data_IF_975057681547
#
_entry.id   IF_975057681547
#
_cell.length_a   1.000
_cell.length_b   1.000
_cell.length_c   1.000
_cell.angle_alpha   90.00
_cell.angle_beta   90.00
_cell.angle_gamma   90.00
#
_symmetry.space_group_name_H-M   'P 1'
#
loop_
_entity.id
_entity.type
_entity.pdbx_description
1 polymer ?
#
# COMPACT_ATOMS: atom_id res chain seq x y z
N UNK A 1 2.76 6.23 38.55
CA UNK A 1 2.86 6.79 40.44
C UNK A 1 4.24 5.75 40.60
N UNK A 2 4.81 5.23 40.12
CA UNK A 2 5.96 4.17 40.62
C UNK A 2 7.07 5.44 40.58
N UNK A 3 7.21 6.28 39.91
CA UNK A 3 8.31 7.58 39.80
C UNK A 3 8.38 8.56 41.43
N UNK A 4 7.31 8.96 41.72
CA UNK A 4 7.58 9.37 43.46
C UNK A 4 8.14 8.52 44.13
N UNK A 5 8.15 7.36 44.47
CA UNK A 5 8.86 6.17 45.56
C UNK A 5 10.34 6.38 45.55
N UNK A 6 10.93 6.35 44.39
CA UNK A 6 11.84 6.72 43.93
C UNK A 6 13.27 7.50 44.37
N UNK A 7 12.32 8.61 44.37
CA UNK A 7 12.85 9.98 44.71
C UNK A 7 12.51 10.11 45.75
N UNK A 8 11.18 9.76 46.43
CA UNK A 8 11.37 9.80 47.79
C UNK A 8 12.45 9.18 48.91
N UNK A 9 12.51 7.69 48.13
CA UNK A 9 13.85 6.52 48.47
C UNK A 9 14.96 7.11 48.63
N UNK A 10 15.07 7.89 47.33
CA UNK A 10 16.86 8.28 47.50
C UNK A 10 16.75 9.63 48.76
N UNK A 11 16.00 10.29 48.46
CA UNK A 11 15.89 11.16 49.94
C UNK A 11 15.75 10.79 50.96
N UNK A 12 15.03 9.75 51.50
CA UNK A 12 15.42 8.53 52.78
C UNK A 12 16.64 8.28 53.02
N UNK A 13 17.56 7.26 51.88
CA UNK A 13 18.27 7.41 51.79
C UNK A 13 20.07 7.89 52.24
N UNK A 14 19.36 9.21 51.14
CA UNK A 14 20.31 10.30 51.73
C UNK A 14 20.68 11.23 52.91
N UNK A 15 19.40 11.08 53.58
CA UNK A 15 18.60 11.67 54.97
C UNK A 15 19.30 10.53 55.99
N UNK A 16 19.30 8.89 55.73
CA UNK A 16 19.78 7.89 57.08
C UNK A 16 20.90 8.12 56.63
N UNK A 17 21.64 7.70 55.69
CA UNK A 17 23.41 8.27 55.60
C UNK A 17 23.71 9.62 56.40
N UNK A 18 23.47 10.85 55.70
CA UNK A 18 23.54 11.80 56.66
C UNK A 18 23.29 11.47 58.22
N UNK A 19 22.33 10.80 58.83
CA UNK A 19 22.54 10.90 60.44
C UNK A 19 23.47 9.96 60.91
N UNK A 20 23.77 8.84 60.12
CA UNK A 20 24.86 7.68 60.32
C UNK A 20 25.93 8.15 60.51
N UNK A 21 26.26 9.19 59.53
CA UNK A 21 27.75 9.85 59.95
C UNK A 21 28.22 10.82 60.60
N UNK A 22 26.95 11.73 60.79
CA UNK A 22 26.82 12.94 62.08
C UNK A 22 26.81 12.14 62.97
N UNK A 23 26.90 10.92 63.50
CA UNK A 23 26.86 10.28 64.51
C UNK A 23 28.13 9.70 64.94
N UNK A 24 29.25 9.24 63.98
CA UNK A 24 29.93 8.40 63.83
C UNK A 24 31.25 9.01 63.91
N UNK A 25 31.67 9.68 62.71
CA UNK A 25 32.69 10.19 62.31
C UNK A 25 32.98 11.43 61.87
N UNK A 26 32.95 12.78 62.58
CA UNK A 26 32.81 14.24 62.50
C UNK A 26 34.31 14.45 61.39
N UNK A 27 35.00 14.12 62.00
CA UNK A 27 36.31 14.68 61.52
C UNK A 27 36.79 13.01 60.35
N UNK A 28 36.36 11.73 60.35
CA UNK A 28 36.68 10.94 58.81
C UNK A 28 36.30 11.08 57.83
N UNK A 29 34.40 11.50 57.80
CA UNK A 29 34.26 11.43 56.61
C UNK A 29 34.52 12.22 55.36
N UNK A 30 35.69 13.10 55.71
CA UNK A 30 36.28 13.85 54.37
C UNK A 30 37.00 12.41 53.63
N UNK A 31 37.28 11.38 54.06
CA UNK A 31 38.24 10.45 53.75
C UNK A 31 37.66 9.35 52.98
N UNK A 32 36.55 9.30 52.95
CA UNK A 32 35.61 7.89 51.90
C UNK A 32 34.41 8.23 51.27
N UNK A 33 34.36 8.44 50.16
CA UNK A 33 33.05 8.74 48.80
C UNK A 33 31.92 8.10 49.54
N UNK A 34 30.87 8.50 49.46
CA UNK A 34 29.76 7.10 49.51
C UNK A 34 29.06 6.78 48.44
N UNK A 35 29.16 5.13 48.69
CA UNK A 35 29.10 4.70 46.93
C UNK A 35 27.72 4.76 46.37
N UNK A 36 27.03 5.23 46.78
CA UNK A 36 25.26 5.34 46.72
C UNK A 36 25.42 6.29 45.12
N UNK A 37 25.76 7.25 45.04
CA UNK A 37 25.54 7.86 43.29
C UNK A 37 26.28 6.87 42.41
N UNK A 38 27.25 6.47 42.55
CA UNK A 38 27.87 5.41 41.65
C UNK A 38 26.77 4.58 41.01
N UNK A 39 26.55 3.75 43.08
CA UNK A 39 25.43 2.78 42.07
C UNK A 39 24.10 3.02 41.40
N UNK A 40 23.59 4.51 41.61
CA UNK A 40 22.70 4.71 41.14
C UNK A 40 23.11 5.11 39.10
N UNK A 41 24.10 5.95 38.94
CA UNK A 41 24.89 6.09 38.00
C UNK A 41 24.79 4.30 36.80
N UNK A 42 24.88 3.42 37.77
CA UNK A 42 25.36 1.69 37.52
C UNK A 42 24.20 1.59 36.57
N UNK A 43 22.64 1.21 37.59
CA UNK A 43 21.95 0.93 37.17
C UNK A 43 21.40 2.02 36.11
N UNK A 44 21.32 3.24 36.08
CA UNK A 44 20.85 3.97 34.85
C UNK A 44 21.44 3.73 33.58
N UNK A 45 22.88 3.45 34.06
CA UNK A 45 23.78 3.07 32.49
C UNK A 45 22.99 1.67 31.66
N UNK A 46 22.98 0.58 32.83
CA UNK A 46 21.84 -0.49 32.36
C UNK A 46 20.56 -0.39 31.89
N UNK A 47 20.29 0.80 32.17
CA UNK A 47 18.51 0.61 32.24
C UNK A 47 18.70 1.63 30.70
N UNK A 48 19.82 1.86 30.31
CA UNK A 48 20.07 3.32 29.20
C UNK A 48 20.34 2.31 28.19
N UNK A 49 21.47 1.39 28.55
CA UNK A 49 21.76 0.44 27.28
C UNK A 49 20.43 -0.88 26.74
N UNK A 50 19.52 -0.81 28.15
CA UNK A 50 18.65 -1.77 27.57
C UNK A 50 17.46 -1.34 26.44
N UNK A 51 17.57 0.26 27.09
CA UNK A 51 16.54 1.11 25.94
C UNK A 51 17.20 0.66 24.05
N UNK A 52 18.75 1.13 24.33
CA UNK A 52 19.04 1.27 23.49
C UNK A 52 19.42 -0.29 22.58
N UNK A 53 19.90 -1.43 23.16
CA UNK A 53 19.53 -2.36 22.66
C UNK A 53 17.97 -3.03 22.02
N UNK A 54 16.80 -2.73 22.84
CA UNK A 54 15.78 -3.10 22.07
C UNK A 54 15.31 -1.78 21.18
N UNK A 55 15.95 -0.40 21.00
CA UNK A 55 15.91 -0.19 19.59
C UNK A 55 16.41 -1.03 18.67
N UNK A 56 17.51 -0.74 18.87
CA UNK A 56 18.57 -1.73 17.76
C UNK A 56 18.10 -2.79 17.60
N UNK A 57 17.60 -4.24 18.01
CA UNK A 57 16.62 -4.87 17.18
C UNK A 57 15.45 -4.77 16.90
N UNK A 58 14.60 -3.23 17.14
CA UNK A 58 13.41 -3.24 16.56
C UNK A 58 14.02 -2.36 15.15
N UNK A 59 14.68 -1.71 15.47
CA UNK A 59 15.64 -1.20 14.19
C UNK A 59 15.88 -1.99 12.75
N UNK A 60 16.45 -2.92 12.75
CA UNK A 60 17.29 -4.01 12.05
C UNK A 60 16.01 -4.39 11.49
N UNK A 61 14.60 -4.72 12.49
CA UNK A 61 13.43 -5.79 12.05
C UNK A 61 12.62 -4.77 10.94
N UNK A 62 12.91 -3.66 11.34
CA UNK A 62 11.87 -2.12 10.29
C UNK A 62 12.98 -2.05 9.21
N UNK A 63 14.49 -1.80 9.18
CA UNK A 63 14.95 -1.72 7.87
C UNK A 63 14.82 -3.19 7.20
N UNK A 64 15.14 -4.04 7.14
CA UNK A 64 14.57 -5.26 6.62
C UNK A 64 13.19 -5.15 5.83
N UNK A 65 12.04 -4.47 6.78
CA UNK A 65 10.52 -4.50 5.77
C UNK A 65 10.91 -3.59 4.86
N UNK A 66 11.54 -2.78 5.20
CA UNK A 66 11.60 -1.44 4.41
C UNK A 66 12.48 -1.41 2.84
N UNK A 67 13.83 -2.15 3.27
CA UNK A 67 14.58 -3.13 2.02
C UNK A 67 13.99 -3.93 0.91
N UNK A 68 12.58 -4.71 2.00
CA UNK A 68 11.77 -5.43 0.92
C UNK A 68 10.88 -4.90 0.12
N UNK A 69 10.26 -4.02 1.49
CA UNK A 69 8.83 -3.46 0.39
C UNK A 69 9.58 -2.32 -0.49
N UNK A 70 10.66 -1.89 -0.81
CA UNK A 70 11.97 -0.96 -1.73
C UNK A 70 11.82 -2.28 -2.95
N UNK A 71 12.42 -3.02 -2.69
CA UNK A 71 12.72 -4.09 -3.77
C UNK A 71 11.23 -3.90 -4.69
N UNK A 72 10.66 -4.47 -3.74
CA UNK A 72 9.12 -4.85 -4.42
C UNK A 72 8.58 -3.63 -5.00
N UNK A 73 8.79 -2.15 -4.61
CA UNK A 73 7.97 -1.21 -5.08
C UNK A 73 8.75 -0.96 -6.63
N UNK A 74 10.50 -0.96 -6.47
CA UNK A 74 11.03 -0.99 -7.69
C UNK A 74 11.17 -1.85 -8.73
N UNK A 75 10.80 -3.34 -8.39
CA UNK A 75 10.45 -4.54 -9.08
C UNK A 75 8.80 -4.02 -10.04
N UNK A 76 7.73 -3.36 -9.44
CA UNK A 76 6.92 -3.13 -9.64
C UNK A 76 6.69 -1.76 -10.73
N UNK A 77 7.49 -1.26 -10.48
CA UNK A 77 7.79 0.28 -11.53
C UNK A 77 8.46 -0.29 -12.89
N UNK A 78 9.54 -1.13 -12.37
CA UNK A 78 10.00 -1.47 -13.68
C UNK A 78 8.72 -2.16 -14.43
N UNK A 79 8.16 -3.28 -14.40
CA UNK A 79 7.26 -3.88 -14.98
C UNK A 79 5.86 -3.18 -15.74
N UNK A 80 5.61 -1.89 -14.47
CA UNK A 80 4.36 -0.69 -14.83
C UNK A 80 4.64 0.02 -16.13
N UNK A 81 6.32 0.66 -16.34
CA UNK A 81 7.17 1.40 -16.85
C UNK A 81 6.87 0.55 -18.44
N UNK A 82 6.90 -0.75 -18.58
CA UNK A 82 7.09 -1.54 -20.11
C UNK A 82 5.90 -1.61 -20.48
N UNK A 83 4.61 -1.32 -19.63
CA UNK A 83 2.73 -0.96 -20.49
C UNK A 83 2.32 -0.05 -21.19
N UNK A 84 1.91 0.40 -22.65
CA UNK A 84 1.51 0.90 -22.91
C UNK A 84 0.63 1.19 -21.76
N UNK A 85 0.24 2.83 -22.50
CA UNK A 85 -1.05 3.48 -21.27
C UNK A 85 -2.29 3.05 -21.97
N UNK A 86 -2.85 2.65 -21.09
CA UNK A 86 -4.60 2.33 -21.30
C UNK A 86 -5.07 3.76 -21.71
N UNK A 87 -5.61 3.77 -22.79
CA UNK A 87 -5.96 5.52 -23.45
C UNK A 87 -7.44 5.67 -22.66
N UNK A 88 -7.84 7.07 -22.20
CA UNK A 88 -8.20 7.31 -21.00
C UNK A 88 -9.87 7.35 -21.32
N UNK A 89 -10.28 6.77 -21.91
CA UNK A 89 -11.97 6.97 -22.67
C UNK A 89 -12.59 6.45 -21.76
N UNK A 90 -12.02 5.65 -20.64
CA UNK A 90 -13.13 4.78 -19.59
C UNK A 90 -12.61 5.63 -18.15
N UNK A 91 -11.94 6.73 -17.79
CA UNK A 91 -11.67 7.06 -16.33
C UNK A 91 -13.10 6.72 -15.45
N UNK A 92 -14.06 6.14 -15.45
CA UNK A 92 -15.03 6.00 -14.25
C UNK A 92 -15.71 4.76 -14.58
N UNK A 93 -15.72 4.13 -13.82
CA UNK A 93 -16.13 2.50 -13.07
C UNK A 93 -17.91 2.55 -13.66
N UNK A 94 -18.58 3.59 -13.47
CA UNK A 94 -20.11 4.23 -13.89
C UNK A 94 -20.03 3.85 -15.44
N UNK A 95 -19.28 4.46 -16.19
CA UNK A 95 -19.35 4.80 -17.56
C UNK A 95 -18.91 3.18 -18.45
N UNK A 96 -17.96 2.47 -17.80
CA UNK A 96 -17.55 1.38 -18.48
C UNK A 96 -18.50 0.20 -18.32
N UNK A 97 -18.67 0.01 -17.17
CA UNK A 97 -19.88 -1.45 -16.72
C UNK A 97 -21.19 -0.72 -17.57
N UNK A 98 -21.65 0.69 -17.65
CA UNK A 98 -22.70 1.25 -18.36
C UNK A 98 -22.79 0.85 -19.78
N UNK A 99 -21.75 0.91 -20.30
CA UNK A 99 -21.56 1.01 -22.02
C UNK A 99 -21.20 -0.46 -22.16
N UNK A 100 -21.06 -1.39 -21.30
CA UNK A 100 -20.53 -2.77 -21.77
C UNK A 100 -21.90 -3.32 -21.27
N UNK A 101 -23.12 -3.03 -20.17
CA UNK A 101 -24.11 -3.47 -19.93
C UNK A 101 -24.92 -2.91 -21.20
N UNK A 102 -25.23 -1.46 -21.98
CA UNK A 102 -26.04 -1.37 -22.76
C UNK A 102 -24.86 -2.40 -24.73
N UNK A 103 -24.46 -2.40 -24.46
CA UNK A 103 -23.60 -3.80 -26.04
C UNK A 103 -24.29 -4.95 -25.34
N UNK A 104 -24.03 -5.58 -24.21
CA UNK A 104 -24.26 -6.60 -24.14
C UNK A 104 -26.14 -7.18 -24.33
N UNK A 105 -27.02 -5.91 -23.91
CA UNK A 105 -28.45 -5.55 -23.92
C UNK A 105 -28.30 -6.05 -25.26
N UNK A 106 -27.39 -5.39 -26.26
CA UNK A 106 -28.13 -4.70 -27.72
C UNK A 106 -27.62 -6.14 -28.12
N UNK A 107 -26.83 -6.81 -28.41
CA UNK A 107 -26.18 -8.14 -28.12
C UNK A 107 -27.60 -9.23 -28.41
N UNK A 108 -28.00 -9.21 -26.84
CA UNK A 108 -29.22 -9.99 -26.41
C UNK A 108 -30.40 -9.91 -27.19
N UNK A 109 -30.47 -8.30 -27.51
CA UNK A 109 -32.13 -8.19 -28.55
C UNK A 109 -31.35 -8.65 -29.45
N UNK A 110 -30.73 -8.27 -30.34
CA UNK A 110 -30.10 -8.97 -32.34
C UNK A 110 -30.52 -10.41 -31.94
N UNK A 111 -29.56 -11.36 -30.84
CA UNK A 111 -30.07 -12.83 -31.03
C UNK A 111 -31.06 -13.11 -30.69
N UNK A 112 -31.87 -12.24 -30.00
CA UNK A 112 -33.45 -13.25 -29.83
C UNK A 112 -33.94 -12.74 -30.84
N UNK A 113 -33.85 -11.50 -31.84
CA UNK A 113 -35.03 -11.51 -32.97
C UNK A 113 -34.64 -12.29 -33.80
N UNK A 114 -33.23 -12.82 -33.79
CA UNK A 114 -32.69 -13.94 -34.93
C UNK A 114 -33.49 -15.41 -34.31
N UNK A 115 -33.50 -15.61 -33.04
CA UNK A 115 -34.06 -17.00 -32.35
C UNK A 115 -35.54 -16.74 -33.17
N UNK A 116 -36.22 -15.58 -32.59
CA UNK A 116 -37.91 -15.86 -33.10
C UNK A 116 -38.10 -15.98 -34.42
N UNK A 117 -36.95 -16.21 -35.19
CA UNK A 117 -37.05 -16.10 -36.75
C UNK A 117 -37.12 -18.12 -36.69
N UNK A 118 -37.22 -18.76 -35.66
CA UNK A 118 -36.76 -20.11 -35.75
C UNK A 118 -38.34 -20.83 -35.57
N UNK A 119 -39.57 -20.27 -35.43
CA UNK A 119 -40.84 -20.73 -34.87
C UNK A 119 -40.84 -21.38 -33.86
N UNK A 120 -39.58 -20.58 -33.10
CA UNK A 120 -39.66 -21.25 -31.48
C UNK A 120 -40.65 -20.99 -30.75
N UNK A 121 -41.12 -21.70 -29.29
CA UNK A 121 -41.58 -20.78 -28.50
C UNK A 121 -41.06 -19.80 -27.49
N UNK A 122 -41.48 -18.95 -27.40
CA UNK A 122 -40.70 -17.44 -26.76
C UNK A 122 -39.83 -18.11 -25.82
N UNK A 123 -40.00 -18.67 -25.03
CA UNK A 123 -39.12 -19.15 -23.84
C UNK A 123 -38.08 -19.73 -24.31
N UNK A 124 -37.89 -21.05 -25.14
CA UNK A 124 -37.02 -21.22 -26.16
C UNK A 124 -36.61 -20.82 -26.94
N UNK A 125 -36.63 -19.50 -27.67
CA UNK A 125 -36.05 -18.32 -28.29
C UNK A 125 -35.46 -17.36 -27.71
N UNK A 126 -36.13 -17.03 -25.76
CA UNK A 126 -35.20 -16.29 -25.13
C UNK A 126 -33.99 -17.00 -24.38
N UNK A 127 -34.28 -18.33 -23.78
CA UNK A 127 -33.23 -19.09 -23.40
C UNK A 127 -31.81 -19.21 -24.77
N UNK A 128 -32.20 -19.89 -26.05
CA UNK A 128 -30.94 -20.10 -26.92
C UNK A 128 -30.64 -18.53 -27.20
N UNK A 129 -31.26 -17.40 -27.34
CA UNK A 129 -30.61 -16.25 -27.83
C UNK A 129 -29.66 -15.53 -26.19
N UNK A 130 -29.89 -15.96 -24.87
CA UNK A 130 -29.63 -15.69 -24.01
C UNK A 130 -27.83 -16.67 -24.24
N UNK A 131 -28.04 -17.54 -24.52
CA UNK A 131 -26.82 -18.75 -23.99
C UNK A 131 -25.91 -18.06 -25.57
N UNK A 132 -26.84 -17.83 -26.71
CA UNK A 132 -26.04 -17.11 -27.93
C UNK A 132 -25.20 -16.05 -26.97
N UNK A 133 -25.96 -14.72 -26.75
CA UNK A 133 -25.31 -13.96 -26.37
C UNK A 133 -24.13 -14.05 -25.27
N UNK A 134 -24.38 -14.19 -23.93
CA UNK A 134 -23.17 -14.96 -23.15
C UNK A 134 -21.77 -15.35 -24.04
N UNK A 135 -22.22 -16.62 -25.37
CA UNK A 135 -20.99 -17.28 -25.82
C UNK A 135 -20.23 -15.90 -26.79
N UNK A 136 -21.19 -15.31 -27.63
CA UNK A 136 -20.20 -14.33 -28.59
C UNK A 136 -19.91 -13.17 -27.79
N UNK A 137 -20.67 -12.73 -27.05
CA UNK A 137 -20.15 -11.06 -26.33
C UNK A 137 -18.93 -11.90 -25.65
N UNK A 138 -18.55 -12.97 -24.78
CA UNK A 138 -17.06 -13.67 -24.41
C UNK A 138 -16.46 -14.08 -25.11
N UNK A 139 -16.67 -14.24 -26.54
CA UNK A 139 -15.58 -14.84 -27.36
C UNK A 139 -15.26 -13.44 -28.18
N UNK A 140 -16.06 -12.50 -28.69
CA UNK A 140 -15.49 -10.89 -29.33
C UNK A 140 -14.87 -10.36 -28.04
N UNK A 141 -15.34 -10.05 -27.04
CA UNK A 141 -14.38 -9.72 -25.73
C UNK A 141 -13.27 -10.38 -25.32
N UNK A 142 -12.73 -11.23 -25.62
CA UNK A 142 -11.87 -12.25 -25.78
C UNK A 142 -10.81 -11.90 -26.93
N UNK A 143 -11.53 -12.28 -27.71
CA UNK A 143 -10.48 -11.65 -28.97
C UNK A 143 -10.16 -10.59 -29.02
N UNK A 144 -10.48 -9.40 -28.24
CA UNK A 144 -9.95 -7.91 -28.34
C UNK A 144 -9.02 -8.01 -26.90
N UNK A 145 -8.95 -8.59 -26.21
CA UNK A 145 -8.23 -9.10 -24.79
C UNK A 145 -6.93 -9.61 -26.11
N UNK A 146 -6.96 -10.81 -26.47
CA UNK A 146 -6.11 -11.21 -27.05
C UNK A 146 -4.80 -10.78 -27.90
N UNK A 147 -6.01 -10.23 -28.92
CA UNK A 147 -5.33 -8.87 -30.07
C UNK A 147 -4.63 -7.49 -29.16
N UNK A 148 -4.70 -6.78 -27.72
CA UNK A 148 -3.75 -6.74 -27.11
C UNK A 148 -2.83 -6.90 -26.86
N UNK A 149 -2.98 -8.40 -25.87
CA UNK A 149 -1.69 -9.34 -25.66
C UNK A 149 -0.96 -9.16 -27.20
N UNK A 150 -0.88 -9.05 -28.24
CA UNK A 150 -0.15 -9.27 -29.73
C UNK A 150 -0.30 -10.44 -29.86
N UNK A 151 -0.98 -11.24 -29.22
CA UNK A 151 -1.59 -12.79 -29.88
C UNK A 151 -2.38 -12.77 -31.06
N UNK A 152 -1.95 -12.21 -32.36
CA UNK A 152 -2.94 -11.83 -33.52
C UNK A 152 -3.42 -13.22 -33.95
N UNK A 153 -3.29 -14.82 -34.04
CA UNK A 153 -3.60 -15.63 -34.28
C UNK A 153 -4.52 -16.51 -33.57
N UNK A 154 -4.63 -16.03 -31.80
CA UNK A 154 -5.81 -16.38 -31.55
C UNK A 154 -7.14 -15.66 -30.81
N UNK A 155 -6.27 -14.22 -31.56
CA UNK A 155 -7.36 -13.05 -31.53
C UNK A 155 -8.27 -13.39 -32.79
N UNK A 156 -7.76 -13.75 -33.68
CA UNK A 156 -8.15 -13.93 -34.75
C UNK A 156 -9.37 -15.17 -35.05
N UNK A 157 -8.72 -15.89 -34.55
CA UNK A 157 -9.61 -17.36 -34.06
C UNK A 157 -11.04 -17.14 -33.03
N UNK A 158 -11.27 -16.56 -32.47
CA UNK A 158 -11.88 -16.26 -31.49
C UNK A 158 -12.55 -15.16 -32.23
N UNK A 159 -12.32 -14.10 -33.31
CA UNK A 159 -13.03 -13.26 -33.50
C UNK A 159 -13.76 -13.73 -34.63
N UNK A 160 -13.77 -15.04 -35.43
CA UNK A 160 -13.91 -15.36 -36.70
C UNK A 160 -15.27 -15.86 -36.13
N UNK A 161 -15.62 -16.32 -35.02
CA UNK A 161 -16.48 -17.40 -34.86
C UNK A 161 -17.88 -16.46 -34.56
N UNK A 162 -17.29 -15.00 -33.68
CA UNK A 162 -18.77 -14.33 -33.53
C UNK A 162 -19.55 -13.15 -34.78
N UNK A 163 -18.17 -13.07 -36.08
CA UNK A 163 -18.59 -13.01 -36.99
C UNK A 163 -19.81 -13.90 -38.02
N UNK A 164 -19.00 -14.93 -38.07
CA UNK A 164 -19.76 -15.70 -38.96
C UNK A 164 -21.53 -16.10 -38.10
N UNK A 165 -21.91 -15.99 -36.64
CA UNK A 165 -22.53 -16.15 -36.16
C UNK A 165 -23.48 -14.75 -36.85
N UNK A 166 -23.33 -13.87 -36.57
CA UNK A 166 -23.88 -12.49 -36.65
C UNK A 166 -24.25 -12.24 -38.11
N UNK A 167 -23.66 -13.07 -39.39
CA UNK A 167 -23.85 -13.18 -40.32
C UNK A 167 -25.21 -13.99 -41.04
N UNK A 168 -24.74 -15.23 -40.05
CA UNK A 168 -25.87 -16.28 -39.94
C UNK A 168 -27.35 -15.70 -39.38
N UNK A 169 -26.95 -15.19 -38.84
CA UNK A 169 -28.15 -14.24 -38.09
C UNK A 169 -29.22 -13.39 -38.75
N UNK A 170 -28.03 -12.70 -39.30
CA UNK A 170 -28.83 -11.61 -40.48
C UNK A 170 -29.54 -12.44 -41.14
N UNK A 171 -28.83 -13.02 -42.27
CA UNK A 171 -29.35 -14.14 -43.06
C UNK A 171 -30.75 -14.76 -42.85
N UNK A 172 -30.33 -15.52 -41.86
CA UNK A 172 -31.81 -15.91 -41.31
C UNK A 172 -33.10 -15.18 -40.96
N UNK A 173 -32.76 -14.41 -40.06
CA UNK A 173 -33.76 -13.14 -39.75
C UNK A 173 -34.04 -12.54 -41.09
N UNK A 174 -33.44 -11.84 -42.29
CA UNK A 174 -33.92 -11.39 -43.60
C UNK A 174 -34.76 -12.36 -44.11
N UNK A 175 -34.19 -13.83 -44.31
CA UNK A 175 -35.41 -14.84 -45.07
C UNK A 175 -36.56 -14.90 -44.49
N UNK A 176 -36.80 -14.87 -42.85
CA UNK A 176 -37.85 -14.93 -41.96
C UNK A 176 -38.86 -13.85 -42.82
N UNK A 177 -38.47 -12.31 -42.33
CA UNK A 177 -38.72 -11.21 -43.16
C UNK A 177 -39.52 -11.35 -44.53
N UNK A 178 -38.56 -11.70 -45.18
CA UNK A 178 -39.21 -11.65 -46.23
C UNK A 178 -40.27 -12.71 -46.49
N UNK A 179 -40.27 -14.10 -46.25
CA UNK A 179 -41.64 -14.74 -46.01
C UNK A 179 -43.34 -14.65 -45.45
N UNK A 180 -42.70 -13.94 -44.31
CA UNK A 180 -43.95 -13.17 -43.91
C UNK A 180 -44.13 -12.00 -44.40
N UNK A 181 -43.20 -11.44 -44.92
CA UNK A 181 -43.90 -10.03 -46.37
C UNK A 181 -44.69 -10.90 -47.46
N UNK A 182 -44.41 -11.85 -47.74
CA UNK A 182 -45.18 -12.65 -48.79
C UNK A 182 -46.45 -13.13 -48.41
N UNK A 183 -46.67 -13.73 -47.65
CA UNK A 183 -47.87 -14.30 -46.70
C UNK A 183 -48.70 -12.96 -46.25
N UNK A 184 -48.23 -12.28 -45.89
CA UNK A 184 -49.21 -10.94 -45.43
C UNK A 184 -49.11 -10.17 -46.80
N UNK A 185 -49.08 -10.42 -48.12
CA UNK A 185 -48.92 -9.65 -49.16
C UNK A 185 -47.97 -8.22 -49.56
N UNK A 186 -47.55 -7.70 -48.02
CA UNK A 186 -46.56 -6.63 -48.71
C UNK A 186 -45.89 -6.41 -49.73
N UNK A 187 -45.45 -5.49 -49.67
CA UNK A 187 -44.39 -5.21 -51.01
C UNK A 187 -42.90 -6.61 -50.11
N UNK A 188 -41.93 -6.49 -51.55
CA UNK A 188 -40.77 -7.54 -50.99
C UNK A 188 -39.54 -6.46 -50.14
N UNK A 189 -39.20 -6.59 -49.15
CA UNK A 189 -38.31 -6.07 -48.53
C UNK A 189 -37.04 -6.12 -49.04
N UNK A 190 -36.56 -4.93 -49.52
CA UNK A 190 -35.34 -4.32 -50.32
C UNK A 190 -34.41 -5.06 -49.47
N UNK A 191 -33.16 -5.66 -50.30
CA UNK A 191 -32.17 -6.12 -50.34
C UNK A 191 -31.52 -5.23 -49.05
N UNK A 192 -31.61 -3.71 -48.81
CA UNK A 192 -30.94 -2.75 -47.77
C UNK A 192 -31.44 -3.43 -46.84
N UNK A 193 -32.63 -4.19 -45.97
CA UNK A 193 -32.74 -4.63 -45.15
C UNK A 193 -31.80 -5.83 -44.58
N UNK A 194 -31.22 -6.84 -45.56
CA UNK A 194 -30.23 -7.52 -45.18
C UNK A 194 -28.98 -6.79 -44.51
N UNK A 195 -28.44 -5.54 -45.33
CA UNK A 195 -27.33 -5.11 -45.24
C UNK A 195 -27.69 -4.29 -44.17
N UNK A 196 -28.65 -3.72 -43.24
CA UNK A 196 -28.57 -3.02 -42.46
C UNK A 196 -28.72 -4.25 -41.23
N UNK A 197 -29.47 -4.79 -41.13
CA UNK A 197 -29.18 -6.60 -40.03
C UNK A 197 -27.12 -6.58 -40.10
N UNK A 198 -26.99 -7.27 -41.23
CA UNK A 198 -25.15 -6.87 -41.14
C UNK A 198 -24.65 -6.10 -40.81
N UNK A 199 -24.79 -4.69 -41.05
CA UNK A 199 -23.90 -3.46 -40.47
C UNK A 199 -24.71 -3.09 -38.60
N UNK A 200 -25.59 -3.44 -38.46
CA UNK A 200 -25.91 -3.68 -37.04
C UNK A 200 -25.43 -4.38 -36.42
N UNK A 201 -25.00 -5.98 -37.07
CA UNK A 201 -24.70 -7.19 -36.00
C UNK A 201 -23.00 -6.69 -36.37
N UNK A 202 -22.68 -6.66 -37.33
CA UNK A 202 -20.97 -6.11 -37.35
C UNK A 202 -20.86 -5.14 -36.53
N UNK A 203 -21.10 -3.93 -36.08
CA UNK A 203 -21.42 -2.88 -35.07
C UNK A 203 -21.18 -3.59 -33.98
N UNK A 204 -22.39 -4.19 -33.22
CA UNK A 204 -21.75 -4.99 -32.45
C UNK A 204 -20.91 -5.73 -31.86
N UNK A 205 -20.37 -6.44 -32.94
CA UNK A 205 -19.25 -7.65 -32.80
C UNK A 205 -17.30 -6.59 -32.46
N UNK A 206 -17.84 -5.14 -33.24
CA UNK A 206 -16.65 -4.65 -33.10
C UNK A 206 -16.65 -3.85 -31.76
N UNK A 207 -18.00 -3.35 -31.20
CA UNK A 207 -17.95 -2.86 -30.08
C UNK A 207 -17.82 -3.93 -28.87
N UNK A 208 -17.87 -5.26 -28.71
CA UNK A 208 -17.60 -6.10 -27.93
C UNK A 208 -16.06 -6.72 -28.31
N UNK A 209 -15.67 -6.85 -29.29
CA UNK A 209 -14.23 -6.42 -29.43
C UNK A 209 -13.50 -5.49 -28.74
N UNK A 210 -13.94 -4.15 -29.17
CA UNK A 210 -13.12 -3.07 -28.83
C UNK A 210 -13.34 -3.51 -26.85
N UNK A 211 -14.49 -3.40 -26.58
CA UNK A 211 -14.18 -3.74 -25.18
C UNK A 211 -13.66 -4.62 -24.45
N UNK A 212 -13.73 -5.87 -25.12
CA UNK A 212 -12.37 -7.00 -24.88
C UNK A 212 -10.53 -6.24 -24.90
N UNK A 213 -10.47 -5.27 -25.97
CA UNK A 213 -9.70 -4.54 -26.27
C UNK A 213 -9.00 -3.64 -25.12
N UNK A 214 -10.00 -2.87 -24.60
CA UNK A 214 -10.29 -1.20 -23.62
C UNK A 214 -10.63 -2.64 -22.28
N UNK A 215 -10.08 -3.80 -21.95
CA UNK A 215 -10.47 -3.90 -20.63
C UNK A 215 -9.33 -4.35 -20.26
N UNK A 216 -9.08 -3.83 -18.59
CA UNK A 216 -8.36 -3.62 -18.03
C UNK A 216 -7.85 -5.30 -17.58
N UNK A 217 -6.59 -5.77 -17.89
CA UNK A 217 -5.83 -6.60 -17.94
C UNK A 217 -4.48 -5.88 -17.28
N UNK A 218 -4.55 -6.66 -16.16
CA UNK A 218 -2.98 -6.15 -15.25
C UNK A 218 -2.28 -5.14 -14.60
N UNK A 219 -2.67 -4.01 -15.57
CA UNK A 219 -2.06 -3.45 -15.08
C UNK A 219 -2.81 -2.14 -13.68
N UNK A 220 -4.26 -2.54 -14.18
CA UNK A 220 -4.75 -1.61 -12.59
C UNK A 220 -4.07 -2.12 -11.36
N UNK A 221 -4.39 -3.71 -11.51
CA UNK A 221 -4.15 -4.62 -10.24
C UNK A 221 -2.50 -4.51 -10.19
N UNK A 222 -1.84 -4.29 -11.49
CA UNK A 222 -0.29 -3.58 -10.81
C UNK A 222 0.12 -2.46 -10.22
N UNK A 223 -0.81 -1.42 -10.37
CA UNK A 223 -0.58 -0.41 -9.98
C UNK A 223 -1.83 -0.22 -9.03
N UNK A 224 -2.86 -0.79 -8.48
CA UNK A 224 -3.00 -0.64 -6.97
C UNK A 224 -1.83 -1.36 -6.25
N UNK A 225 -1.43 -2.72 -6.57
CA UNK A 225 -0.57 -3.44 -5.79
C UNK A 225 0.81 -2.37 -5.78
N UNK A 226 1.24 -1.79 -6.85
CA UNK A 226 2.20 -0.85 -6.72
C UNK A 226 1.87 0.75 -5.60
N UNK A 227 0.54 1.22 -5.50
CA UNK A 227 0.19 1.79 -4.72
C UNK A 227 -0.04 1.45 -3.50
N UNK A 228 -0.34 0.30 -3.15
CA UNK A 228 0.17 -0.51 -1.83
C UNK A 228 0.94 -0.36 -1.45
N UNK A 229 2.00 -1.24 -2.12
CA UNK A 229 3.67 -1.25 -1.48
C UNK A 229 4.03 0.28 -1.14
N UNK A 230 3.94 1.01 -1.62
CA UNK A 230 4.48 2.90 -1.86
C UNK A 230 3.60 2.69 -0.49
N UNK A 231 2.65 2.82 -0.43
CA UNK A 231 2.08 2.52 0.97
C UNK A 231 2.53 2.05 2.35
N UNK A 232 3.12 0.81 2.20
CA UNK A 232 3.51 0.04 3.43
C UNK A 232 4.37 0.58 3.20
N UNK A 233 5.76 1.02 2.18
CA UNK A 233 6.42 1.73 2.50
C UNK A 233 6.70 3.14 2.87
N UNK A 234 5.96 3.71 3.36
CA UNK A 234 5.79 5.05 3.64
C UNK A 234 5.73 4.81 5.12
N UNK A 235 4.32 3.87 5.50
CA UNK A 235 3.95 3.76 7.07
C UNK A 235 5.15 2.87 7.72
N UNK A 236 6.05 1.87 6.77
CA UNK A 236 7.62 1.58 7.23
C UNK A 236 8.19 2.58 7.99
N UNK A 237 8.51 3.27 7.10
CA UNK A 237 9.59 4.78 7.31
C UNK A 237 8.90 5.65 8.81
N UNK A 238 7.73 5.75 8.20
CA UNK A 238 7.36 6.58 9.09
C UNK A 238 7.41 6.07 10.72
N UNK A 239 7.15 4.97 10.81
CA UNK A 239 7.61 3.95 12.28
C UNK A 239 8.92 4.15 12.89
N UNK A 240 9.77 4.05 11.85
CA UNK A 240 11.30 4.15 12.17
C UNK A 240 11.44 5.03 12.73
N UNK A 241 11.07 6.28 11.80
CA UNK A 241 11.41 7.90 12.72
C UNK A 241 10.80 7.91 13.83
N UNK A 242 9.47 7.60 14.24
CA UNK A 242 8.56 7.58 15.56
C UNK A 242 9.48 6.70 16.00
N UNK A 243 10.26 5.34 16.37
CA UNK A 243 10.47 4.71 17.01
C UNK A 243 12.15 5.24 16.99
N UNK A 244 12.75 5.96 16.40
CA UNK A 244 14.24 6.59 16.63
C UNK A 244 13.96 7.60 17.78
N UNK A 245 12.78 8.52 17.16
CA UNK A 245 12.33 10.15 18.02
C UNK A 245 11.84 9.40 19.69
N UNK A 246 10.95 8.15 19.72
CA UNK A 246 10.80 7.92 20.81
C UNK A 246 12.10 7.10 21.88
N UNK A 247 13.12 6.71 21.21
CA UNK A 247 14.01 5.56 21.87
C UNK A 247 14.91 7.66 21.94
N UNK A 248 15.21 7.88 22.18
CA UNK A 248 16.17 9.59 21.80
C UNK A 248 15.43 10.17 23.41
N UNK A 249 13.95 10.41 23.00
CA UNK A 249 12.93 10.95 24.28
C UNK A 249 13.19 10.23 25.52
N UNK A 250 13.38 8.52 25.66
CA UNK A 250 13.23 8.03 26.36
C UNK A 250 14.59 7.75 27.33
N UNK A 251 16.12 7.92 26.53
CA UNK A 251 17.41 8.06 26.91
C UNK A 251 17.24 9.61 27.42
N UNK A 252 16.70 10.62 27.00
CA UNK A 252 16.96 11.99 27.66
C UNK A 252 15.41 11.84 28.60
N UNK A 253 14.95 11.26 29.01
CA UNK A 253 13.89 11.22 30.22
C UNK A 253 14.87 10.44 31.40
N UNK A 254 15.56 9.49 30.64
CA UNK A 254 16.43 8.89 32.25
C UNK A 254 17.12 9.04 32.57
N UNK A 255 18.40 9.98 31.31
CA UNK A 255 19.29 10.87 31.97
C UNK A 255 18.83 12.33 32.86
N UNK A 256 17.43 13.25 32.58
CA UNK A 256 16.74 13.83 33.47
C UNK A 256 16.91 13.28 34.95
N UNK A 257 15.44 11.62 35.03
CA UNK A 257 15.66 11.42 36.19
C UNK A 257 16.85 10.97 36.98
N UNK A 258 17.72 10.61 36.27
CA UNK A 258 19.55 10.48 37.11
C UNK A 258 19.42 11.87 37.75
N UNK A 259 19.55 12.80 36.48
CA UNK A 259 20.04 13.88 38.07
C UNK A 259 19.28 14.15 38.97
N UNK A 260 18.00 14.15 38.85
CA UNK A 260 17.33 14.88 40.05
C UNK A 260 17.03 13.18 40.81
N UNK A 261 16.98 12.17 40.71
CA UNK A 261 17.73 11.34 42.16
C UNK A 261 18.69 11.51 42.65
N UNK A 262 19.82 11.89 41.97
CA UNK A 262 21.43 12.20 42.91
C UNK A 262 21.11 13.50 43.86
N UNK A 263 20.31 14.49 42.63
CA UNK A 263 20.34 15.48 43.21
C UNK A 263 19.03 15.59 44.79
N UNK A 264 18.23 14.62 44.74
CA UNK A 264 17.34 14.24 45.71
C UNK A 264 17.78 13.55 47.01
N UNK A 265 18.58 12.44 46.38
CA UNK A 265 19.57 12.27 47.38
C UNK A 265 20.60 13.08 48.14
N UNK A 266 21.21 13.99 47.46
CA UNK A 266 22.29 15.33 48.17
C UNK A 266 21.13 15.50 49.00
N UNK A 267 20.07 16.37 48.19
CA UNK A 267 19.16 17.62 49.41
C UNK A 267 18.74 16.46 50.42
N UNK A 268 18.47 15.44 50.69
CA UNK A 268 18.39 14.51 51.80
C UNK A 268 19.42 14.65 53.07
N UNK A 269 20.77 14.58 52.16
CA UNK A 269 21.96 13.95 52.87
C UNK A 269 22.36 15.19 53.52
N UNK A 270 22.74 16.70 53.03
CA UNK A 270 22.46 17.88 53.84
C UNK A 270 21.59 18.35 54.52
N UNK A 271 20.40 18.08 54.53
CA UNK A 271 19.69 18.46 55.49
C UNK A 271 19.79 17.49 56.83
N UNK A 272 20.00 16.14 56.40
CA UNK A 272 20.38 15.67 57.73
C UNK A 272 21.82 15.97 58.36
N UNK A 273 22.68 16.67 57.45
CA UNK A 273 24.00 16.57 58.49
C UNK A 273 24.47 18.22 57.92
N UNK A 274 23.53 19.15 58.81
CA UNK A 274 23.84 20.48 58.02
C UNK A 274 25.11 21.23 58.60
N UNK A 275 26.07 20.46 59.70
CA UNK A 275 27.45 21.52 59.87
C UNK A 275 28.25 20.27 59.09
N UNK A 276 28.16 20.03 57.94
CA UNK A 276 29.14 18.92 57.01
C UNK A 276 29.79 20.20 55.99
N UNK A 277 31.37 20.19 56.36
CA UNK A 277 31.95 21.18 55.76
C UNK A 277 32.98 20.19 54.45
N UNK A 278 32.53 19.44 53.20
CA UNK A 278 33.71 18.13 52.64
C UNK A 278 33.73 19.49 51.98
N UNK A 279 35.08 18.77 50.94
CA UNK A 279 35.97 18.99 49.74
C UNK A 279 35.10 19.27 48.97
N UNK A 280 35.12 20.46 48.39
CA UNK A 280 34.30 20.57 47.04
C UNK A 280 34.11 19.61 46.13
N UNK A 281 35.00 18.26 45.93
CA UNK A 281 34.95 17.35 44.73
C UNK A 281 33.55 16.70 45.14
N UNK A 282 32.78 16.67 46.50
CA UNK A 282 31.70 15.71 46.92
C UNK A 282 30.09 16.17 47.06
N UNK A 283 30.81 17.42 47.22
CA UNK A 283 29.27 18.16 47.45
C UNK A 283 28.56 18.13 46.07
N UNK A 284 27.17 17.43 46.35
CA UNK A 284 26.46 17.79 44.95
C UNK A 284 27.29 17.29 43.57
N UNK A 285 28.08 16.42 43.66
CA UNK A 285 28.98 15.56 42.53
C UNK A 285 27.59 14.66 41.98
N UNK A 286 27.47 15.46 40.57
CA UNK A 286 26.89 13.96 39.75
C UNK A 286 27.84 13.40 39.33
N UNK A 287 27.87 11.96 39.37
CA UNK A 287 29.01 11.03 38.60
C UNK A 287 28.59 11.22 36.89
N UNK A 288 29.15 11.35 35.83
CA UNK A 288 28.89 11.87 34.31
C UNK A 288 28.53 10.51 34.21
N UNK A 289 27.25 10.63 33.50
CA UNK A 289 26.35 9.61 33.09
C UNK A 289 26.24 10.22 31.10
N UNK A 290 27.41 9.26 30.45
CA UNK A 290 26.78 9.90 29.24
C UNK A 290 25.94 8.66 28.36
N UNK A 291 25.01 9.42 27.82
CA UNK A 291 24.07 8.83 26.91
C UNK A 291 24.61 8.11 25.62
N UNK A 292 24.06 6.55 25.78
CA UNK A 292 24.29 5.54 24.39
C UNK A 292 23.79 6.59 23.23
N UNK A 293 24.77 6.55 22.27
CA UNK A 293 24.96 7.04 20.71
C UNK A 293 23.86 5.97 19.94
N UNK A 294 22.80 6.59 19.73
CA UNK A 294 21.79 5.93 18.46
C UNK A 294 22.47 6.14 17.71
N UNK A 295 22.69 5.09 16.24
CA UNK A 295 23.38 5.01 15.48
C UNK A 295 22.39 6.23 14.15
N UNK A 296 22.94 6.85 13.42
CA UNK A 296 22.00 8.10 12.57
C UNK A 296 20.99 7.57 11.71
N UNK A 297 20.07 7.81 11.31
CA UNK A 297 18.70 7.43 10.87
C UNK A 297 19.21 7.90 9.56
N UNK A 298 20.02 7.28 7.89
CA UNK A 298 19.90 7.84 7.33
C UNK A 298 19.05 7.07 5.99
N UNK A 299 17.88 7.13 6.59
CA UNK A 299 16.95 6.71 5.44
C UNK A 299 16.33 7.74 4.27
N UNK A 300 16.55 7.31 3.02
CA UNK A 300 16.46 7.78 1.91
C UNK A 300 14.80 8.19 2.03
N UNK A 301 14.00 9.33 1.44
CA UNK A 301 12.86 9.72 1.63
C UNK A 301 12.19 8.90 0.57
N UNK A 302 10.68 8.14 0.76
CA UNK A 302 9.88 7.35 -0.06
C UNK A 302 9.76 7.86 -1.08
N UNK A 303 9.51 7.67 -2.47
CA UNK A 303 9.48 8.66 -3.69
C UNK A 303 8.09 7.96 -3.71
N UNK A 304 7.52 9.43 -4.06
CA UNK A 304 5.93 9.28 -4.92
C UNK A 304 6.27 8.60 -6.26
N UNK A 305 4.97 7.24 -6.55
CA UNK A 305 5.17 6.81 -7.57
C UNK A 305 4.21 7.54 -8.64
N UNK A 306 3.65 8.30 -8.10
CA UNK A 306 2.45 9.90 -9.04
C UNK A 306 3.18 10.93 -9.27
N UNK A 307 4.18 11.13 -8.79
CA UNK A 307 5.01 12.49 -9.29
C UNK A 307 5.86 12.62 -10.93
N UNK A 308 5.13 13.17 -11.29
CA UNK A 308 5.03 12.91 -13.07
C UNK A 308 6.65 13.11 -13.29
N UNK A 309 7.03 13.56 -12.36
CA UNK A 309 8.61 14.58 -12.66
C UNK A 309 9.76 13.24 -12.68
N UNK A 310 9.43 12.19 -12.13
CA UNK A 310 10.58 11.12 -12.50
C UNK A 310 9.82 10.11 -13.94
N UNK A 311 9.48 10.28 -14.36
CA UNK A 311 9.37 9.84 -15.59
C UNK A 311 9.81 10.31 -16.52
N UNK A 312 10.10 11.74 -16.87
CA UNK A 312 10.67 12.22 -17.36
C UNK A 312 12.57 12.29 -17.69
N UNK A 313 13.04 12.33 -16.73
CA UNK A 313 14.59 12.20 -16.55
C UNK A 313 14.75 10.46 -16.27
N UNK A 314 14.14 9.46 -16.18
CA UNK A 314 14.18 8.34 -16.62
C UNK A 314 14.55 7.80 -17.85
N UNK A 315 14.26 8.56 -18.84
CA UNK A 315 14.06 8.38 -20.81
C UNK A 315 15.39 9.22 -20.71
N UNK A 316 16.54 9.99 -20.48
CA UNK A 316 17.93 10.48 -20.36
C UNK A 316 18.64 8.91 -20.84
N UNK A 317 19.18 8.56 -22.05
CA UNK A 317 20.48 7.51 -22.33
C UNK A 317 21.68 7.72 -21.56
N UNK A 318 21.85 7.01 -20.84
CA UNK A 318 23.26 6.88 -20.26
C UNK A 318 24.33 7.29 -21.29
N UNK A 319 25.17 8.60 -21.40
CA UNK A 319 25.98 8.82 -22.61
C UNK A 319 26.91 7.29 -22.14
N UNK A 320 27.40 6.87 -23.15
CA UNK A 320 28.08 5.32 -23.09
C UNK A 320 29.54 5.97 -23.09
N UNK A 321 30.38 5.02 -22.38
CA UNK A 321 31.76 5.29 -22.40
C UNK A 321 32.51 5.38 -23.10
#
# INVERSE_FOLDING_TARGET
>A
MLNGFRVLRSYWVGRRDGKALSRKHASLAYLTPNPYPEQLKEWFRRWMEGVARRYLARRAKLEERLALFRHQRKALEKVVGQDEPTPEVFGGYAARYGFLGLVFLGEAYYNKMAMDTLEMNQLEAFIIGAVATVGLFWLGHAAGNEYRKGNLPLSLILGILPLLVVILFAALRFSWTQRMAAIHGNPAHSIYGLLALMAVGLLLVGLTFYLGYRSPHEREVLLRRLFLAAQKERRVWQRLLALNRNAERALDHLLAHYRENVAAYWRGFARAWPQWDPAPEFVGHIPPLNRPALPPLDLEAPSDPLTQESAHDRMAPEPRP
#
